data_IF_002000205920
#
_entry.id   IF_002000205920
#
_cell.length_a   1.000
_cell.length_b   1.000
_cell.length_c   1.000
_cell.angle_alpha   90.00
_cell.angle_beta   90.00
_cell.angle_gamma   90.00
#
_symmetry.space_group_name_H-M   'P 1'
#
loop_
_entity.id
_entity.type
_entity.pdbx_description
1 polymer ?
#
# COMPACT_ATOMS: atom_id res chain seq x y z
N UNK A 1 -16.97 -0.84 -5.22
CA UNK A 1 -17.62 -0.74 -4.26
C UNK A 1 -16.71 0.08 -3.30
N UNK A 2 -17.60 1.01 -2.77
CA UNK A 2 -16.59 0.99 -1.57
C UNK A 2 -17.47 0.95 -0.59
N UNK A 3 -16.43 0.52 0.34
CA UNK A 3 -16.38 -0.01 1.59
C UNK A 3 -16.09 0.15 2.91
N UNK A 4 -15.83 0.05 4.11
CA UNK A 4 -15.28 0.39 5.15
C UNK A 4 -14.43 -0.74 5.79
N UNK A 5 -13.02 -0.94 5.78
CA UNK A 5 -12.15 -1.96 5.78
C UNK A 5 -11.44 -1.40 7.41
N UNK A 6 -11.17 -2.83 7.96
CA UNK A 6 -10.20 -3.13 8.89
C UNK A 6 -8.84 -3.42 8.17
N UNK A 7 -7.98 -2.24 8.79
CA UNK A 7 -6.65 -3.02 8.08
C UNK A 7 -5.72 -3.61 9.54
N UNK A 8 -5.36 -4.71 9.24
CA UNK A 8 -5.00 -5.43 10.45
C UNK A 8 -3.71 -4.87 10.96
N UNK A 9 -3.59 -4.88 12.56
CA UNK A 9 -2.04 -4.92 12.62
C UNK A 9 -1.27 -5.78 12.48
N UNK A 10 0.40 -5.43 11.84
CA UNK A 10 1.36 -6.34 11.55
C UNK A 10 2.56 -5.76 11.56
N UNK A 11 3.43 -6.62 11.32
CA UNK A 11 4.94 -5.75 11.45
C UNK A 11 5.66 -5.60 10.08
N UNK A 12 5.86 -4.68 9.68
CA UNK A 12 6.25 -4.36 8.55
C UNK A 12 8.11 -4.20 8.36
N UNK A 13 8.80 -4.36 6.83
CA UNK A 13 9.57 -3.23 6.78
C UNK A 13 9.59 -2.30 6.27
N UNK A 14 10.18 -1.28 6.85
CA UNK A 14 9.37 -0.05 5.91
C UNK A 14 10.74 0.72 5.13
N UNK A 15 10.75 1.01 3.86
CA UNK A 15 11.63 2.10 3.06
C UNK A 15 10.88 3.35 2.56
N UNK A 16 11.50 4.56 2.75
CA UNK A 16 11.06 5.65 2.15
C UNK A 16 11.43 5.51 0.86
N UNK A 17 10.53 6.60 -0.12
CA UNK A 17 10.93 6.55 -1.32
C UNK A 17 10.77 7.97 -1.94
N UNK A 18 10.96 8.63 -2.97
CA UNK A 18 10.57 9.90 -3.48
C UNK A 18 11.00 9.74 -5.19
N UNK A 19 10.16 9.36 -5.77
CA UNK A 19 10.74 9.26 -7.28
C UNK A 19 9.55 9.38 -7.92
N UNK A 20 9.62 10.60 -9.25
CA UNK A 20 8.55 11.25 -9.91
C UNK A 20 8.57 9.69 -11.23
N UNK A 21 9.57 9.24 -11.71
CA UNK A 21 9.88 8.65 -12.67
C UNK A 21 9.20 7.25 -12.64
N UNK A 22 8.46 6.14 -13.69
CA UNK A 22 7.87 5.04 -13.15
C UNK A 22 9.04 4.28 -12.95
N UNK A 23 9.90 4.05 -14.04
CA UNK A 23 11.08 3.26 -13.74
C UNK A 23 11.57 2.81 -12.43
N UNK A 24 12.27 4.33 -11.56
CA UNK A 24 13.15 4.49 -10.65
C UNK A 24 12.16 4.05 -9.47
N UNK A 25 10.95 4.26 -9.45
CA UNK A 25 10.11 3.92 -8.64
C UNK A 25 9.93 2.11 -8.77
N UNK A 26 9.52 1.18 -9.72
CA UNK A 26 9.73 0.09 -9.67
C UNK A 26 10.99 -0.53 -9.42
N UNK A 27 12.08 0.30 -9.77
CA UNK A 27 13.63 -0.47 -9.48
C UNK A 27 13.49 -0.14 -7.58
N UNK A 28 13.19 0.73 -7.27
CA UNK A 28 13.23 1.43 -5.80
C UNK A 28 12.10 -0.08 -5.00
N UNK A 29 10.84 -0.34 -5.33
CA UNK A 29 10.10 -0.97 -5.10
C UNK A 29 10.67 -2.43 -4.93
N UNK A 30 11.12 -2.98 -5.93
CA UNK A 30 12.08 -3.94 -6.00
C UNK A 30 13.17 -4.40 -5.21
N UNK A 31 13.82 -3.08 -5.17
CA UNK A 31 15.12 -3.56 -3.88
C UNK A 31 14.88 -3.49 -2.54
N UNK A 32 13.91 -2.85 -1.95
CA UNK A 32 13.17 -3.12 -0.71
C UNK A 32 12.73 -4.81 -0.52
N UNK A 33 11.80 -4.74 -1.53
CA UNK A 33 11.09 -6.30 -1.66
C UNK A 33 12.62 -7.39 -1.38
N UNK A 34 13.25 -7.06 -2.47
CA UNK A 34 14.45 -8.46 -1.93
C UNK A 34 15.28 -8.20 -0.49
N UNK A 35 15.47 -6.88 -0.38
CA UNK A 35 16.11 -6.61 0.74
C UNK A 35 15.28 -7.51 2.13
N UNK A 36 14.12 -6.93 2.16
CA UNK A 36 12.78 -7.83 3.12
C UNK A 36 13.41 -9.37 3.13
N UNK A 37 13.00 -9.86 2.43
CA UNK A 37 13.67 -11.25 2.28
C UNK A 37 14.91 -11.50 2.34
N UNK A 38 16.01 -10.65 2.10
CA UNK A 38 17.30 -11.47 2.52
C UNK A 38 17.29 -11.18 3.68
N UNK A 39 16.84 -10.26 4.79
CA UNK A 39 17.22 -9.89 6.11
C UNK A 39 16.29 -10.96 6.94
N UNK A 40 14.95 -10.92 6.20
CA UNK A 40 13.85 -11.39 7.54
C UNK A 40 13.02 -12.75 6.84
N UNK A 41 13.57 -13.09 5.51
CA UNK A 41 13.05 -14.54 5.49
C UNK A 41 12.01 -14.55 4.05
N UNK A 42 11.06 -15.70 4.05
CA UNK A 42 10.07 -15.57 2.93
C UNK A 42 9.32 -16.27 3.57
N UNK A 43 8.41 -16.01 4.50
CA UNK A 43 7.31 -16.03 5.28
C UNK A 43 6.47 -15.93 3.66
N UNK A 44 6.25 -16.79 2.83
CA UNK A 44 4.80 -16.31 2.09
C UNK A 44 3.76 -16.42 2.38
N UNK A 45 3.32 -16.79 3.46
CA UNK A 45 1.63 -16.56 3.65
C UNK A 45 0.83 -16.02 4.08
N UNK A 46 1.67 -15.01 4.40
CA UNK A 46 1.31 -13.60 5.19
C UNK A 46 2.20 -12.20 4.43
N UNK A 47 2.67 -12.52 3.31
CA UNK A 47 3.06 -11.36 3.22
C UNK A 47 2.25 -10.58 2.15
N UNK A 48 2.00 -9.10 2.90
CA UNK A 48 1.39 -8.17 2.13
C UNK A 48 2.75 -7.19 1.74
N UNK A 49 2.08 -6.56 0.47
CA UNK A 49 3.00 -5.07 -0.44
C UNK A 49 2.24 -4.36 -0.50
N UNK A 50 2.31 -3.50 0.30
CA UNK A 50 1.96 -1.73 -0.27
C UNK A 50 2.76 -0.62 0.12
N UNK A 51 2.41 0.34 0.03
CA UNK A 51 3.12 1.74 0.06
C UNK A 51 1.71 2.86 0.39
N UNK A 52 2.58 3.61 1.33
CA UNK A 52 1.74 4.76 1.97
C UNK A 52 2.26 6.52 2.03
N UNK A 53 1.44 6.65 1.44
CA UNK A 53 1.46 8.32 1.11
C UNK A 53 0.37 9.48 1.72
N UNK A 54 1.50 10.75 1.82
CA UNK A 54 0.33 11.79 2.13
C UNK A 54 -0.74 12.03 0.80
N UNK A 55 -1.68 12.45 1.33
CA UNK A 55 -2.97 12.73 0.06
C UNK A 55 -1.77 14.11 -0.45
N UNK A 56 -1.78 14.84 0.62
CA UNK A 56 -0.89 16.10 0.07
C UNK A 56 0.65 16.14 -0.70
N UNK A 57 0.92 15.26 -0.55
CA UNK A 57 2.61 14.90 -0.64
C UNK A 57 2.78 13.56 -1.66
N UNK A 58 1.89 12.97 -2.79
CA UNK A 58 1.87 11.75 -3.21
C UNK A 58 3.37 11.32 -3.62
N UNK A 59 4.30 12.21 -4.20
CA UNK A 59 5.55 11.99 -4.58
C UNK A 59 6.14 11.27 -3.65
N UNK A 60 6.01 11.02 -2.41
CA UNK A 60 6.97 10.84 -0.89
C UNK A 60 6.41 9.57 -0.52
N UNK A 61 6.57 8.89 -0.67
CA UNK A 61 5.95 7.55 -0.22
C UNK A 61 7.01 6.39 0.86
N UNK A 62 6.22 5.48 1.31
CA UNK A 62 6.79 4.43 2.43
C UNK A 62 6.33 3.02 1.66
N UNK A 63 7.66 2.47 1.18
CA UNK A 63 7.34 0.70 0.72
C UNK A 63 7.31 -0.05 1.86
N UNK A 64 6.37 -0.61 1.97
CA UNK A 64 5.82 -1.56 3.09
C UNK A 64 5.65 -2.77 2.77
N UNK A 65 6.75 -3.62 3.46
CA UNK A 65 6.69 -5.40 2.97
C UNK A 65 6.62 -6.16 4.54
N UNK A 66 5.59 -6.91 4.52
CA UNK A 66 5.39 -7.78 5.94
C UNK A 66 6.42 -8.61 6.04
N UNK A 67 6.37 -8.95 7.41
CA UNK A 67 7.99 -9.17 7.58
C UNK A 67 7.50 -10.55 8.99
N UNK A 68 8.21 -11.62 9.56
CA UNK A 68 7.64 -12.26 10.54
C UNK A 68 7.42 -11.34 12.02
N UNK A 69 6.66 -11.42 12.81
CA UNK A 69 5.99 -10.51 13.90
C UNK A 69 7.41 -10.31 15.15
N UNK A 70 8.13 -11.19 15.35
CA UNK A 70 9.32 -11.22 15.60
C UNK A 70 10.43 -10.36 15.38
N UNK A 71 11.05 -9.86 14.18
CA UNK A 71 11.38 -9.05 13.35
C UNK A 71 12.05 -7.73 13.94
N UNK A 72 13.48 -7.84 14.34
CA UNK A 72 13.93 -6.73 14.83
C UNK A 72 14.43 -5.98 14.11
N UNK A 73 14.97 -4.40 13.75
CA UNK A 73 15.44 -4.33 13.29
C UNK A 73 15.63 -2.24 13.16
N UNK A 74 16.19 -1.59 12.14
CA UNK A 74 15.93 0.06 12.15
C UNK A 74 14.79 -0.01 11.26
N UNK A 75 14.50 -0.41 10.50
CA UNK A 75 13.25 -0.07 9.61
C UNK A 75 12.03 -1.05 9.61
N UNK A 76 11.86 -2.12 10.92
CA UNK A 76 10.72 -2.56 10.87
C UNK A 76 9.71 -1.70 11.83
N UNK A 77 8.70 -1.59 11.58
CA UNK A 77 7.34 -1.17 12.49
C UNK A 77 6.79 -1.86 12.66
N UNK A 78 5.64 -1.79 14.06
CA UNK A 78 4.98 -2.95 14.43
C UNK A 78 3.58 -1.81 13.81
N UNK A 79 2.59 -1.76 13.12
CA UNK A 79 1.25 -1.13 12.89
C UNK A 79 0.46 -1.61 13.35
N UNK A 80 -0.53 -0.42 14.21
CA UNK A 80 -1.81 -0.77 14.66
C UNK A 80 -2.92 -1.27 13.87
N UNK A 81 -3.55 -1.78 14.43
CA UNK A 81 -5.21 -2.00 13.45
C UNK A 81 -5.81 -0.64 13.47
N UNK A 82 -6.09 -0.13 11.99
CA UNK A 82 -6.11 0.95 11.87
C UNK A 82 -7.75 0.63 10.93
N UNK A 83 -9.03 1.92 10.95
CA UNK A 83 -10.04 1.90 10.28
C UNK A 83 -9.79 2.57 8.83
N UNK A 84 -10.01 2.01 7.97
CA UNK A 84 -9.70 3.03 6.40
C UNK A 84 -11.28 2.94 5.94
N UNK A 85 -11.65 3.62 4.99
CA UNK A 85 -12.44 3.48 3.45
C UNK A 85 -11.66 3.10 2.61
N UNK A 86 -12.10 2.01 1.41
CA UNK A 86 -11.50 1.49 0.77
C UNK A 86 -12.34 1.28 -0.24
N UNK A 87 -11.68 0.45 -1.87
CA UNK A 87 -12.02 0.22 -2.89
C UNK A 87 -11.54 -0.97 -3.24
N UNK A 88 -11.72 -2.30 -3.87
CA UNK A 88 -10.35 -3.14 -4.50
C UNK A 88 -10.59 -2.80 -6.02
N UNK A 89 -9.69 -2.32 -6.74
CA UNK A 89 -9.52 -1.59 -7.98
C UNK A 89 -9.09 -2.77 -8.42
N UNK A 90 -9.93 -3.06 -9.79
CA UNK A 90 -9.69 -4.07 -10.91
C UNK A 90 -9.05 -3.25 -12.26
N UNK A 91 -7.78 -3.43 -12.53
CA UNK A 91 -6.93 -2.83 -13.51
C UNK A 91 -5.42 -1.99 -13.57
N UNK A 92 -5.05 -1.55 -14.37
CA UNK A 92 -3.73 -0.76 -14.58
C UNK A 92 -3.80 0.09 -13.35
N UNK A 93 -2.46 0.46 -12.85
CA UNK A 93 -2.22 1.47 -11.76
C UNK A 93 -2.28 2.48 -12.47
N UNK A 94 -1.73 2.95 -13.50
CA UNK A 94 -2.35 4.54 -14.17
C UNK A 94 -3.77 5.21 -14.10
N UNK A 95 -4.61 4.16 -13.63
CA UNK A 95 -5.93 4.60 -13.53
C UNK A 95 -6.46 4.49 -11.39
N UNK A 96 -5.10 4.25 -11.23
CA UNK A 96 -5.31 3.96 -9.75
C UNK A 96 -5.76 5.88 -8.55
N UNK A 97 -5.35 7.00 -9.54
CA UNK A 97 -5.97 8.38 -9.33
C UNK A 97 -7.12 8.23 -8.87
N UNK A 98 -7.95 7.80 -10.16
CA UNK A 98 -9.33 7.82 -10.10
C UNK A 98 -10.21 7.16 -9.16
N UNK A 99 -9.28 5.97 -8.91
CA UNK A 99 -10.12 5.15 -8.02
C UNK A 99 -10.10 5.81 -6.03
N UNK A 100 -8.84 6.59 -6.04
CA UNK A 100 -8.80 7.51 -4.58
C UNK A 100 -9.48 8.85 -4.98
N UNK A 101 -9.67 9.39 -5.84
CA UNK A 101 -10.65 10.47 -5.81
C UNK A 101 -11.64 10.27 -6.09
N UNK A 102 -12.69 9.43 -6.07
CA UNK A 102 -13.67 8.12 -5.45
C UNK A 102 -14.13 8.08 -4.55
N UNK A 103 -13.35 7.78 -3.61
CA UNK A 103 -12.81 7.37 -1.91
C UNK A 103 -13.21 8.78 -1.31
N UNK A 104 -12.33 9.90 -2.40
CA UNK A 104 -12.31 11.11 -1.31
C UNK A 104 -13.48 12.33 -1.42
N UNK A 105 -14.32 11.87 -2.74
CA UNK A 105 -15.32 12.17 -2.64
C UNK A 105 -16.48 11.57 -2.08
N UNK A 106 -16.53 10.75 -1.97
CA UNK A 106 -17.37 9.48 -1.06
C UNK A 106 -17.01 10.38 0.87
N UNK A 107 -15.68 10.14 0.78
CA UNK A 107 -15.81 10.88 2.22
C UNK A 107 -15.94 11.93 2.39
N UNK A 108 -15.98 12.89 1.47
CA UNK A 108 -16.26 14.09 2.01
C UNK A 108 -17.73 14.38 2.05
N UNK A 109 -18.63 13.59 0.80
CA UNK A 109 -20.15 13.88 1.04
C UNK A 109 -20.49 12.90 2.13
N UNK A 110 -19.74 11.93 3.00
CA UNK A 110 -19.99 11.33 4.68
C UNK A 110 -20.07 12.35 5.29
N UNK A 111 -18.87 13.25 5.45
CA UNK A 111 -18.34 13.77 6.69
C UNK A 111 -17.54 13.00 7.27
N UNK A 112 -16.62 12.20 6.97
CA UNK A 112 -15.93 11.30 7.24
C UNK A 112 -14.56 11.88 7.48
N UNK A 113 -13.80 11.82 8.42
CA UNK A 113 -12.75 12.31 9.21
C UNK A 113 -11.08 11.58 8.42
N UNK A 114 -10.54 11.98 7.48
CA UNK A 114 -9.46 11.14 7.65
C UNK A 114 -8.08 11.28 7.99
N UNK A 115 -7.52 11.25 7.93
CA UNK A 115 -6.26 10.75 8.39
C UNK A 115 -5.34 11.68 7.88
N UNK A 116 -5.63 11.35 6.51
CA UNK A 116 -4.40 11.64 5.29
C UNK A 116 -4.09 10.96 5.07
N UNK A 117 -3.57 9.74 5.16
CA UNK A 117 -3.08 8.97 4.71
C UNK A 117 -3.43 8.20 3.71
N UNK A 118 -2.87 7.76 2.76
CA UNK A 118 -3.45 6.95 1.70
C UNK A 118 -2.47 5.56 1.67
N UNK A 119 -3.11 4.14 1.82
CA UNK A 119 -2.55 2.95 1.43
C UNK A 119 -2.69 2.22 0.00
N UNK A 120 -2.10 2.47 -1.20
CA UNK A 120 -2.03 0.53 -2.18
C UNK A 120 -1.75 -0.24 -1.73
N UNK A 121 -2.24 -1.48 -1.74
CA UNK A 121 -1.60 -2.64 -1.11
C UNK A 121 -2.30 -3.57 -2.88
N UNK A 122 -0.80 -3.71 -3.26
CA UNK A 122 -0.91 -5.17 -4.49
C UNK A 122 -1.89 -6.18 -3.71
N UNK A 123 -2.10 -6.62 -4.53
CA UNK A 123 -2.81 -7.71 -4.40
C UNK A 123 -2.67 -8.64 -5.03
N UNK A 124 -2.63 -8.72 -6.57
CA UNK A 124 -2.14 -9.06 -7.68
C UNK A 124 -1.83 -8.04 -8.53
N UNK A 125 -0.43 -8.51 -9.39
CA UNK A 125 -0.17 -7.72 -9.95
C UNK A 125 0.71 -8.81 -11.00
N UNK A 126 1.75 -7.93 -11.50
CA UNK A 126 2.70 -8.35 -12.95
C UNK A 126 3.03 -9.91 -12.58
N UNK A 127 3.29 -10.59 -11.31
CA UNK A 127 3.46 -11.69 -10.96
C UNK A 127 2.67 -12.79 -11.33
N UNK A 128 1.38 -12.22 -11.39
CA UNK A 128 -0.24 -13.20 -11.64
C UNK A 128 -0.45 -13.12 -12.81
N UNK A 129 -0.23 -11.80 -13.18
CA UNK A 129 -1.33 -11.67 -14.06
C UNK A 129 -0.25 -10.85 -15.28
N UNK A 130 -0.51 -11.31 -17.22
CA UNK A 130 0.42 -10.68 -17.82
C UNK A 130 -0.37 -9.30 -18.54
N UNK A 131 -2.19 -9.28 -18.19
CA UNK A 131 -2.65 -8.53 -18.33
C UNK A 131 -3.21 -7.38 -17.52
N UNK A 132 -2.59 -6.22 -17.43
CA UNK A 132 -2.68 -5.09 -16.89
C UNK A 132 -4.04 -4.61 -16.07
N UNK A 133 -5.39 -5.34 -17.29
CA UNK A 133 -6.57 -5.23 -16.69
C UNK A 133 -7.05 -6.38 -15.77
N UNK A 134 -5.98 -7.14 -15.19
CA UNK A 134 -6.47 -7.98 -13.97
C UNK A 134 -5.57 -7.95 -12.79
N UNK A 135 -4.80 -6.49 -12.91
CA UNK A 135 -4.14 -6.32 -11.65
C UNK A 135 -5.28 -6.07 -10.76
N UNK A 136 -5.11 -6.28 -9.14
CA UNK A 136 -5.71 -5.90 -8.43
C UNK A 136 -5.25 -5.13 -6.86
N UNK A 137 -5.78 -3.96 -7.01
CA UNK A 137 -4.95 -3.40 -5.88
C UNK A 137 -6.34 -2.52 -4.63
N UNK A 138 -5.90 -2.29 -3.45
CA UNK A 138 -7.05 -2.21 -2.32
C UNK A 138 -6.00 -0.77 -2.25
N UNK A 139 -7.32 0.05 -2.42
CA UNK A 139 -6.68 1.60 -2.29
C UNK A 139 -7.43 1.78 -0.91
N UNK A 140 -7.00 2.52 0.29
CA UNK A 140 -7.46 2.89 1.34
C UNK A 140 -7.48 3.73 1.57
N UNK A 141 -8.67 4.81 2.19
CA UNK A 141 -8.16 5.71 2.71
C UNK A 141 -8.45 6.02 4.29
N UNK A 142 -6.91 5.66 5.16
CA UNK A 142 -6.98 5.68 6.42
C UNK A 142 -7.91 6.69 7.51
N UNK A 143 -8.81 6.17 8.41
CA UNK A 143 -9.27 7.08 8.91
C UNK A 143 -9.18 7.60 10.42
N UNK A 144 -8.95 8.69 10.72
CA UNK A 144 -9.01 9.01 11.96
C UNK A 144 -9.13 8.48 13.24
#
# INVERSE_FOLDING_TARGET
>A
VIQFLTLPAQTVYCRKGAFNGVEERKEFLREVFMEAIHLYGSDSSMRMFFIEYNLEHPEEFTCCISVPPASKGEHVVHLPEQKALGIFYHGCYESLPDARRELSAYAAAQNLSLSGTVRHTYLEGPPQHKDPANFITQVALVLQ
#
